data_IF_085091468081
#
_entry.id   IF_085091468081
#
_cell.length_a   1.000
_cell.length_b   1.000
_cell.length_c   1.000
_cell.angle_alpha   90.00
_cell.angle_beta   90.00
_cell.angle_gamma   90.00
#
_symmetry.space_group_name_H-M   'P 1'
#
loop_
_entity.id
_entity.type
_entity.pdbx_description
1 polymer ?
#
# COMPACT_ATOMS: atom_id res chain seq x y z
N UNK A 1 7.30 -45.10 -34.26
CA UNK A 1 6.54 -43.79 -34.81
C UNK A 1 6.09 -42.67 -33.19
N UNK A 2 5.03 -43.71 -32.56
CA UNK A 2 4.57 -43.22 -30.87
C UNK A 2 5.70 -43.41 -30.51
N UNK A 3 6.32 -44.57 -29.76
CA UNK A 3 7.27 -44.99 -28.88
C UNK A 3 8.55 -43.86 -28.89
N UNK A 4 8.89 -43.77 -30.28
CA UNK A 4 10.04 -43.12 -30.59
C UNK A 4 9.91 -41.18 -29.51
N UNK A 5 9.02 -40.96 -29.81
CA UNK A 5 8.18 -39.11 -29.12
C UNK A 5 8.27 -39.46 -28.02
N UNK A 6 7.40 -40.42 -27.10
CA UNK A 6 7.84 -40.75 -25.73
C UNK A 6 8.87 -40.66 -25.18
N UNK A 7 10.36 -41.69 -25.99
CA UNK A 7 11.46 -41.71 -25.65
C UNK A 7 11.84 -40.26 -25.40
N UNK A 8 11.63 -39.57 -26.65
CA UNK A 8 12.26 -38.04 -26.78
C UNK A 8 11.85 -37.57 -25.45
N UNK A 9 10.62 -37.42 -25.56
CA UNK A 9 9.97 -36.75 -24.36
C UNK A 9 10.53 -36.94 -22.56
N UNK A 10 10.53 -38.30 -22.59
CA UNK A 10 11.09 -38.89 -21.54
C UNK A 10 12.35 -38.47 -21.08
N UNK A 11 13.12 -38.58 -21.99
CA UNK A 11 14.66 -37.99 -21.75
C UNK A 11 14.96 -36.86 -21.62
N UNK A 12 13.68 -35.78 -22.43
CA UNK A 12 14.36 -34.57 -21.95
C UNK A 12 13.42 -34.13 -20.80
N UNK A 13 12.09 -34.74 -20.04
CA UNK A 13 12.02 -34.43 -19.20
C UNK A 13 12.90 -35.03 -17.65
N UNK A 14 13.59 -36.04 -17.67
CA UNK A 14 14.56 -36.70 -17.06
C UNK A 14 15.75 -35.39 -17.21
N UNK A 15 16.14 -35.20 -17.73
CA UNK A 15 17.22 -33.95 -17.80
C UNK A 15 16.80 -32.59 -17.04
N UNK A 16 15.67 -32.32 -17.31
CA UNK A 16 15.03 -31.07 -16.64
C UNK A 16 14.84 -31.75 -14.68
N UNK A 17 14.28 -33.03 -14.52
CA UNK A 17 14.16 -33.74 -13.05
C UNK A 17 15.87 -33.66 -12.56
N UNK A 18 16.56 -33.53 -13.52
CA UNK A 18 18.42 -34.02 -12.65
C UNK A 18 18.77 -32.26 -12.57
N UNK A 19 18.57 -31.95 -13.42
CA UNK A 19 18.92 -30.37 -13.03
C UNK A 19 18.26 -29.42 -12.06
N UNK A 20 16.27 -29.97 -12.04
CA UNK A 20 15.73 -29.09 -10.84
C UNK A 20 15.94 -30.00 -9.44
N UNK A 21 16.75 -31.19 -9.22
CA UNK A 21 17.04 -32.27 -8.11
C UNK A 21 18.50 -31.64 -7.71
N UNK A 22 19.44 -31.43 -8.51
CA UNK A 22 20.56 -30.34 -8.19
C UNK A 22 20.20 -29.47 -7.56
N UNK A 23 19.40 -28.39 -7.78
CA UNK A 23 19.33 -27.02 -7.82
C UNK A 23 18.45 -26.79 -6.17
N UNK A 24 17.56 -27.67 -5.88
CA UNK A 24 16.87 -28.12 -4.82
C UNK A 24 17.74 -28.25 -3.53
N UNK A 25 18.83 -29.67 -3.84
CA UNK A 25 20.16 -29.87 -3.25
C UNK A 25 21.25 -28.91 -2.90
N UNK A 26 21.35 -28.16 -3.83
CA UNK A 26 22.30 -27.33 -3.43
C UNK A 26 21.39 -25.70 -2.55
N UNK A 27 20.45 -26.00 -2.69
CA UNK A 27 19.55 -24.46 -2.37
C UNK A 27 19.44 -24.72 -0.23
N UNK A 28 18.79 -26.39 -0.36
CA UNK A 28 18.99 -26.85 0.79
C UNK A 28 20.11 -26.51 2.06
N UNK A 29 21.44 -26.75 0.94
CA UNK A 29 22.71 -26.50 1.20
C UNK A 29 23.52 -25.24 1.65
N UNK A 30 22.97 -24.57 1.35
CA UNK A 30 22.92 -23.42 1.53
C UNK A 30 21.97 -23.15 2.66
N UNK A 31 20.96 -23.28 2.91
CA UNK A 31 20.29 -22.74 4.08
C UNK A 31 20.80 -23.39 4.97
N UNK A 32 20.71 -24.47 5.33
CA UNK A 32 21.73 -25.17 6.46
C UNK A 32 23.03 -24.47 7.16
N UNK A 33 23.79 -24.19 5.73
CA UNK A 33 24.76 -23.25 6.31
C UNK A 33 24.61 -21.73 6.51
N UNK A 34 23.45 -21.13 6.56
CA UNK A 34 23.30 -20.11 6.40
C UNK A 34 22.34 -20.10 8.20
N UNK A 35 21.37 -21.00 8.57
CA UNK A 35 21.53 -21.24 9.96
C UNK A 35 22.77 -21.48 10.69
N UNK A 36 23.32 -22.52 10.71
CA UNK A 36 24.90 -22.24 11.39
C UNK A 36 25.75 -21.34 11.75
N UNK A 37 25.65 -20.45 10.88
CA UNK A 37 26.46 -19.03 10.90
C UNK A 37 25.72 -17.75 12.24
N UNK A 38 24.55 -17.74 12.03
CA UNK A 38 23.40 -16.99 12.76
C UNK A 38 24.33 -17.50 14.71
N UNK A 39 24.81 -18.30 14.91
CA UNK A 39 25.63 -18.25 15.71
C UNK A 39 26.49 -17.63 16.61
N UNK A 40 27.68 -16.94 15.40
CA UNK A 40 28.31 -16.44 15.37
C UNK A 40 28.11 -15.08 14.85
N UNK A 41 27.48 -15.00 13.94
CA UNK A 41 26.82 -13.64 13.54
C UNK A 41 26.49 -12.68 15.17
N UNK A 42 25.72 -13.69 15.75
CA UNK A 42 25.15 -13.28 16.85
C UNK A 42 26.67 -13.15 17.86
N UNK A 43 27.39 -14.04 18.09
CA UNK A 43 28.57 -13.06 18.68
C UNK A 43 29.78 -12.10 18.38
N UNK A 44 29.62 -12.03 16.88
CA UNK A 44 30.02 -10.39 16.02
C UNK A 44 28.73 -9.81 16.78
N UNK A 45 27.70 -9.16 16.65
CA UNK A 45 27.03 -8.33 16.78
C UNK A 45 27.46 -8.35 18.43
N UNK A 46 27.46 -9.11 19.51
CA UNK A 46 27.42 -8.72 20.80
C UNK A 46 28.89 -8.26 20.74
N UNK A 47 29.72 -8.71 20.38
CA UNK A 47 31.27 -7.43 20.11
C UNK A 47 31.09 -6.23 19.76
N UNK A 48 30.46 -6.22 18.62
CA UNK A 48 30.50 -5.36 17.77
C UNK A 48 29.28 -3.70 18.97
N UNK A 49 28.57 -4.30 19.41
CA UNK A 49 27.95 -3.64 20.80
C UNK A 49 28.68 -3.46 22.10
N UNK A 50 29.87 -4.57 22.12
CA UNK A 50 30.49 -4.22 23.53
C UNK A 50 31.53 -2.97 23.87
N UNK A 51 31.64 -3.08 24.95
CA UNK A 51 32.84 -1.56 25.46
C UNK A 51 34.49 -2.22 25.52
N UNK A 52 34.14 -3.54 24.80
CA UNK A 52 35.73 -4.39 24.47
C UNK A 52 35.84 -3.71 22.89
N UNK A 53 34.71 -3.36 22.11
CA UNK A 53 34.89 -3.34 20.21
C UNK A 53 35.44 -1.93 20.73
N UNK A 54 34.75 -1.11 21.47
CA UNK A 54 35.06 0.53 21.81
C UNK A 54 36.52 0.46 22.33
N UNK A 55 37.07 -0.15 23.34
CA UNK A 55 38.35 0.22 23.95
C UNK A 55 39.16 -0.79 22.46
N UNK A 56 38.66 -1.57 21.79
CA UNK A 56 39.63 -1.88 20.99
C UNK A 56 39.92 -1.62 19.53
N UNK A 57 38.41 -0.18 19.43
CA UNK A 57 38.65 0.84 18.21
C UNK A 57 39.25 1.91 18.60
N UNK A 58 39.39 2.38 20.30
CA UNK A 58 40.41 3.03 19.78
C UNK A 58 41.96 3.15 20.75
N UNK A 59 42.16 1.54 20.42
CA UNK A 59 43.67 1.07 20.22
C UNK A 59 44.08 1.32 18.85
N UNK A 60 43.04 1.16 18.47
CA UNK A 60 43.30 1.29 16.78
C UNK A 60 43.69 2.71 16.10
N UNK A 61 43.12 3.69 16.85
CA UNK A 61 42.72 4.96 16.35
C UNK A 61 43.87 5.68 16.87
N UNK A 62 44.73 5.06 18.02
CA UNK A 62 46.15 5.49 18.54
C UNK A 62 46.89 4.89 18.34
N UNK A 63 46.75 3.73 17.45
CA UNK A 63 48.15 2.90 16.46
C UNK A 63 48.97 2.27 17.23
N UNK A 64 47.98 1.65 18.44
CA UNK A 64 48.92 1.15 20.01
C UNK A 64 48.22 -1.05 19.18
N UNK A 65 47.82 -0.90 17.99
CA UNK A 65 47.52 -2.16 17.43
C UNK A 65 48.70 -2.55 15.85
N UNK A 66 49.45 -3.63 16.42
CA UNK A 66 50.00 -4.28 14.80
C UNK A 66 49.73 -3.91 13.88
N UNK A 67 50.58 -3.46 12.74
CA UNK A 67 50.47 -3.01 11.48
C UNK A 67 49.96 -4.02 10.19
N UNK A 68 49.86 -5.52 10.31
CA UNK A 68 49.73 -6.64 9.95
C UNK A 68 48.00 -7.26 10.22
N UNK A 69 48.07 -6.27 11.42
CA UNK A 69 46.47 -7.17 11.97
C UNK A 69 45.21 -6.49 11.26
N UNK A 70 44.36 -7.52 10.56
CA UNK A 70 43.61 -7.56 9.73
C UNK A 70 42.12 -7.08 10.90
N UNK A 71 41.67 -5.60 10.46
CA UNK A 71 40.75 -4.85 11.16
C UNK A 71 39.74 -4.46 10.77
N UNK A 72 39.04 -5.33 9.81
CA UNK A 72 37.45 -5.39 9.30
C UNK A 72 36.70 -4.84 10.08
N UNK A 73 36.74 -5.80 11.18
CA UNK A 73 35.54 -5.50 12.19
C UNK A 73 35.34 -4.05 13.29
N UNK A 74 36.58 -3.47 12.72
CA UNK A 74 36.66 -2.02 13.39
C UNK A 74 36.42 -1.08 12.23
N UNK A 75 35.82 -1.53 11.14
CA UNK A 75 35.95 -0.49 10.75
C UNK A 75 34.24 0.66 10.64
N UNK A 76 34.10 1.49 10.48
CA UNK A 76 32.72 2.34 10.49
C UNK A 76 32.04 1.55 10.04
N UNK A 77 31.73 1.14 8.58
CA UNK A 77 30.29 0.47 8.22
C UNK A 77 30.42 -0.70 8.08
N UNK A 78 31.25 -1.69 8.49
CA UNK A 78 31.57 -3.29 7.83
C UNK A 78 30.49 -4.13 8.58
N UNK A 79 30.93 -3.69 9.62
CA UNK A 79 30.21 -4.88 10.74
C UNK A 79 28.73 -4.58 10.62
N UNK A 80 27.81 -3.19 10.71
CA UNK A 80 26.61 -2.72 10.64
C UNK A 80 25.76 -3.41 9.35
N UNK A 81 26.43 -3.17 8.22
CA UNK A 81 26.23 -3.57 6.95
C UNK A 81 25.63 -4.97 6.86
N UNK A 82 26.81 -6.16 7.15
CA UNK A 82 26.70 -7.20 7.58
C UNK A 82 25.43 -7.74 8.45
N UNK A 83 25.25 -6.91 9.64
CA UNK A 83 24.40 -7.53 10.25
C UNK A 83 23.00 -6.65 9.49
N UNK A 84 22.53 -5.66 9.31
CA UNK A 84 21.37 -5.41 7.96
C UNK A 84 21.15 -6.94 7.44
N UNK A 85 21.98 -6.65 6.31
CA UNK A 85 22.45 -7.86 5.37
C UNK A 85 21.67 -9.14 5.72
N UNK A 86 22.15 -9.10 6.94
CA UNK A 86 21.59 -10.85 8.09
C UNK A 86 19.89 -10.65 8.40
N UNK A 87 19.88 -9.43 9.17
CA UNK A 87 18.68 -9.54 9.45
C UNK A 87 17.16 -9.56 8.01
N UNK A 88 17.89 -8.56 6.96
CA UNK A 88 17.02 -8.71 5.91
C UNK A 88 16.87 -10.72 5.44
N UNK A 89 17.84 -11.19 4.95
CA UNK A 89 18.10 -12.36 5.00
C UNK A 89 17.40 -12.92 5.99
N UNK A 90 16.99 -13.17 7.17
CA UNK A 90 16.57 -13.93 8.10
C UNK A 90 15.07 -13.59 8.01
N UNK A 91 14.42 -12.06 7.66
CA UNK A 91 12.85 -11.65 7.83
C UNK A 91 12.65 -12.13 6.40
N UNK A 92 13.33 -12.26 5.20
CA UNK A 92 12.52 -13.24 3.98
C UNK A 92 12.34 -14.51 4.14
N UNK A 93 13.57 -15.33 5.09
CA UNK A 93 12.93 -17.03 5.52
C UNK A 93 11.62 -16.92 6.56
N UNK A 94 11.76 -15.84 7.51
CA UNK A 94 10.77 -15.93 7.67
C UNK A 94 9.35 -15.93 7.64
N UNK A 95 8.88 -14.75 6.36
CA UNK A 95 8.25 -14.80 5.44
C UNK A 95 7.70 -15.90 4.75
N UNK A 96 8.50 -16.63 4.16
CA UNK A 96 8.27 -17.82 3.40
C UNK A 96 8.11 -18.71 4.59
N UNK A 97 8.16 -18.95 5.51
CA UNK A 97 7.72 -19.77 6.39
C UNK A 97 6.25 -19.91 6.82
N UNK A 98 6.28 -18.87 6.91
CA UNK A 98 4.94 -17.99 7.57
C UNK A 98 3.74 -18.42 6.37
N UNK A 99 4.52 -18.50 5.40
CA UNK A 99 3.60 -18.69 4.23
C UNK A 99 3.11 -20.48 3.99
N UNK A 100 4.00 -20.74 4.22
CA UNK A 100 4.16 -22.45 4.52
C UNK A 100 3.11 -22.73 5.50
N UNK A 101 3.05 -22.41 6.72
CA UNK A 101 2.06 -23.01 7.91
C UNK A 101 0.75 -22.18 8.20
N UNK A 102 0.35 -21.23 6.82
CA UNK A 102 -1.12 -20.74 6.73
C UNK A 102 -2.35 -22.01 5.86
N UNK A 103 -1.27 -22.44 5.14
CA UNK A 103 -1.78 -23.97 4.42
C UNK A 103 -1.87 -25.34 4.73
N UNK A 104 -2.23 -25.60 6.07
CA UNK A 104 -2.33 -26.82 6.51
C UNK A 104 -3.82 -26.90 6.86
N UNK A 105 -4.74 -27.01 6.45
CA UNK A 105 -5.45 -28.04 6.56
C UNK A 105 -6.62 -28.24 5.39
N UNK A 106 -6.89 -29.77 4.72
CA UNK A 106 -7.33 -30.43 3.30
C UNK A 106 -6.82 -30.14 2.10
N UNK A 107 -6.50 -31.26 1.69
CA UNK A 107 -6.45 -32.27 0.40
C UNK A 107 -5.35 -31.51 -0.58
N UNK A 108 -4.27 -32.02 -0.60
CA UNK A 108 -3.65 -31.94 -1.59
C UNK A 108 -3.68 -32.69 -3.01
N UNK A 109 -4.41 -31.71 -3.92
CA UNK A 109 -4.72 -32.09 -5.41
C UNK A 109 -3.75 -30.93 -5.79
N UNK A 110 -2.41 -31.45 -6.26
CA UNK A 110 -1.54 -31.02 -7.25
C UNK A 110 -2.01 -30.16 -8.32
N UNK A 111 -2.87 -28.87 -7.86
CA UNK A 111 -2.35 -27.82 -8.75
C UNK A 111 -1.35 -27.02 -9.05
N UNK A 112 -0.14 -27.05 -9.46
CA UNK A 112 0.84 -26.21 -9.51
C UNK A 112 0.24 -25.08 -10.31
N UNK A 113 -0.39 -24.23 -9.70
CA UNK A 113 -0.92 -22.85 -10.56
C UNK A 113 0.62 -22.33 -10.43
N UNK A 114 1.50 -22.02 -11.72
CA UNK A 114 1.79 -20.79 -12.22
C UNK A 114 2.02 -19.50 -11.16
N UNK A 115 2.08 -19.46 -9.87
CA UNK A 115 2.35 -17.81 -9.40
C UNK A 115 3.28 -17.24 -10.57
N UNK A 116 2.89 -16.80 -11.47
CA UNK A 116 3.97 -15.29 -12.06
C UNK A 116 3.58 -14.72 -10.66
N UNK A 117 4.68 -13.84 -10.07
CA UNK A 117 5.10 -12.88 -9.59
C UNK A 117 4.13 -11.70 -10.42
N UNK A 118 2.96 -11.83 -9.61
CA UNK A 118 2.35 -10.49 -10.57
C UNK A 118 2.89 -9.33 -9.66
N UNK A 119 3.18 -8.54 -10.99
CA UNK A 119 4.36 -7.33 -10.27
C UNK A 119 3.47 -6.64 -9.43
N UNK A 120 3.17 -6.16 -8.74
CA UNK A 120 2.29 -5.50 -7.59
C UNK A 120 2.40 -4.41 -8.70
N UNK A 121 1.06 -3.88 -9.16
CA UNK A 121 0.95 -2.44 -10.14
C UNK A 121 0.37 -1.84 -9.10
N UNK A 122 0.75 -0.49 -9.48
CA UNK A 122 0.44 0.83 -8.53
C UNK A 122 -0.48 1.26 -9.52
N UNK A 123 -1.66 1.70 -9.15
CA UNK A 123 -2.59 2.64 -9.62
C UNK A 123 -2.59 4.24 -8.96
N UNK A 124 -2.00 5.22 -9.49
CA UNK A 124 -2.12 6.52 -9.15
C UNK A 124 -3.43 7.03 -9.29
N UNK A 125 -4.39 6.99 -8.58
CA UNK A 125 -5.56 7.55 -8.93
C UNK A 125 -5.98 8.77 -8.73
N UNK A 126 -5.19 9.50 -8.49
CA UNK A 126 -5.17 10.89 -8.22
C UNK A 126 -5.37 11.76 -9.15
N UNK A 127 -5.97 13.25 -9.52
CA UNK A 127 -6.34 14.25 -10.55
C UNK A 127 -4.72 14.68 -10.18
N UNK A 128 -4.16 15.34 -11.17
CA UNK A 128 -3.82 16.48 -10.98
C UNK A 128 -4.12 17.84 -11.05
N UNK A 129 -3.31 18.42 -10.03
CA UNK A 129 -3.98 19.43 -8.90
C UNK A 129 -4.25 20.86 -9.76
N UNK A 130 -3.29 21.45 -10.32
CA UNK A 130 -2.66 22.45 -11.30
C UNK A 130 -4.43 22.80 -12.51
N UNK A 131 -4.61 21.23 -12.78
CA UNK A 131 -5.72 21.22 -14.16
C UNK A 131 -6.79 20.29 -13.71
N UNK A 132 -7.07 20.49 -12.26
CA UNK A 132 -8.14 19.50 -11.87
C UNK A 132 -9.42 20.12 -12.19
N UNK A 133 -11.01 19.77 -12.40
CA UNK A 133 -12.15 19.92 -12.45
C UNK A 133 -11.99 20.37 -10.95
N UNK A 134 -12.78 21.66 -10.57
CA UNK A 134 -13.20 22.41 -9.59
C UNK A 134 -14.83 22.17 -9.12
N UNK A 135 -15.06 22.58 -7.95
CA UNK A 135 -16.86 22.28 -7.94
C UNK A 135 -17.12 23.88 -7.98
N UNK A 136 -18.32 24.06 -8.56
CA UNK A 136 -18.77 25.21 -8.83
C UNK A 136 -18.88 26.44 -8.53
N UNK A 137 -17.74 27.20 -8.41
CA UNK A 137 -18.30 28.99 -7.30
C UNK A 137 -16.75 28.60 -6.49
N UNK A 138 -15.89 27.51 -6.71
CA UNK A 138 -14.77 27.25 -5.81
C UNK A 138 -13.33 28.04 -6.50
N UNK A 139 -12.54 28.23 -5.73
CA UNK A 139 -11.15 28.96 -6.19
C UNK A 139 -10.32 27.82 -6.35
N UNK A 140 -9.81 27.81 -8.36
CA UNK A 140 -9.34 27.27 -8.77
C UNK A 140 -7.63 27.17 -8.38
N UNK A 141 -6.63 26.10 -8.51
CA UNK A 141 -5.27 25.98 -7.75
C UNK A 141 -4.47 26.60 -8.22
N UNK A 142 -3.68 27.73 -7.51
CA UNK A 142 -2.52 28.08 -8.25
C UNK A 142 -1.38 27.87 -7.87
N UNK A 143 -0.75 28.53 -8.75
CA UNK A 143 0.97 28.58 -8.44
C UNK A 143 1.84 29.58 -8.81
N UNK A 144 2.55 30.20 -7.70
CA UNK A 144 3.46 31.19 -8.35
C UNK A 144 4.75 30.24 -8.03
N UNK A 145 5.45 30.84 -9.35
CA UNK A 145 7.30 30.28 -9.35
C UNK A 145 7.87 31.90 -8.64
N UNK A 146 8.04 31.24 -7.64
CA UNK A 146 8.81 32.11 -6.48
C UNK A 146 10.86 32.39 -7.06
N UNK A 147 11.49 31.09 -7.46
CA UNK A 147 12.66 31.12 -7.78
C UNK A 147 12.79 30.32 -9.09
N UNK A 148 13.58 30.74 -9.83
CA UNK A 148 13.88 29.89 -10.91
C UNK A 148 15.30 29.66 -11.14
N UNK A 149 15.82 28.35 -11.76
CA UNK A 149 17.25 28.21 -12.41
C UNK A 149 17.87 29.24 -13.11
N UNK A 150 16.80 28.79 -14.16
CA UNK A 150 16.84 29.85 -15.59
C UNK A 150 17.28 31.38 -15.42
N UNK A 151 16.83 32.33 -14.13
CA UNK A 151 16.96 32.98 -14.21
C UNK A 151 18.37 33.28 -13.08
N UNK A 152 19.20 32.46 -12.76
CA UNK A 152 20.34 32.36 -11.90
C UNK A 152 20.18 32.21 -10.21
N UNK A 153 19.08 31.59 -10.18
CA UNK A 153 18.68 31.03 -8.61
C UNK A 153 19.10 29.51 -8.34
N UNK A 154 19.92 29.63 -7.39
CA UNK A 154 19.91 28.33 -6.64
C UNK A 154 18.87 27.18 -6.81
N UNK A 155 17.86 27.53 -6.91
CA UNK A 155 16.81 26.44 -6.69
C UNK A 155 15.27 26.70 -8.03
N UNK A 156 14.86 25.81 -8.15
CA UNK A 156 13.25 26.22 -8.41
C UNK A 156 12.24 25.96 -6.83
N UNK A 157 12.07 27.28 -6.90
CA UNK A 157 10.86 27.05 -5.68
C UNK A 157 9.49 27.91 -6.11
N UNK A 158 8.27 27.25 -5.81
CA UNK A 158 6.99 27.44 -6.40
C UNK A 158 6.18 27.34 -4.92
N UNK A 159 5.50 28.49 -4.69
CA UNK A 159 4.51 28.18 -3.71
C UNK A 159 2.96 28.08 -4.86
N UNK A 160 2.32 27.42 -4.01
CA UNK A 160 0.82 27.12 -4.12
C UNK A 160 -0.12 27.61 -3.54
N UNK A 161 -1.75 27.87 -3.54
CA UNK A 161 -2.58 28.13 -2.99
C UNK A 161 -3.83 27.38 -3.93
N UNK A 162 -4.58 26.93 -2.83
CA UNK A 162 -6.18 25.83 -2.90
C UNK A 162 -6.86 25.87 -2.09
N UNK A 163 -7.97 25.40 -2.35
CA UNK A 163 -9.04 25.22 -1.76
C UNK A 163 -8.84 23.48 -1.26
N UNK A 164 -8.90 23.10 0.35
CA UNK A 164 -9.08 21.73 0.09
C UNK A 164 -9.72 20.55 -0.22
N UNK A 165 -10.68 20.96 -0.92
CA UNK A 165 -11.45 20.22 -1.68
C UNK A 165 -11.18 20.52 -3.32
N UNK A 166 -10.07 20.60 -3.26
CA UNK A 166 -9.58 20.97 -4.83
C UNK A 166 -8.82 19.41 -4.98
N UNK A 167 -9.31 18.95 -6.68
CA UNK A 167 -8.34 17.72 -6.80
C UNK A 167 -9.23 16.22 -6.11
N UNK A 168 -8.70 15.25 -5.97
CA UNK A 168 -8.95 14.14 -5.03
C UNK A 168 -8.54 14.72 -3.69
N UNK A 169 -9.18 14.58 -3.32
CA UNK A 169 -9.17 15.10 -1.61
C UNK A 169 -9.93 14.11 -0.64
N UNK A 170 -9.88 14.13 0.54
CA UNK A 170 -10.80 13.65 1.42
C UNK A 170 -11.88 15.01 2.52
N UNK A 171 -13.01 14.57 2.46
CA UNK A 171 -13.78 15.28 3.78
C UNK A 171 -13.57 14.75 5.23
N UNK A 172 -14.13 15.60 5.99
CA UNK A 172 -14.41 15.69 7.68
C UNK A 172 -15.19 15.75 7.76
N UNK A 173 -15.69 15.10 9.01
CA UNK A 173 -17.04 15.40 9.23
C UNK A 173 -17.04 17.46 9.70
N UNK A 174 -16.11 17.73 9.74
CA UNK A 174 -16.14 19.21 10.30
C UNK A 174 -16.63 19.96 8.71
N UNK A 175 -15.82 19.61 7.49
CA UNK A 175 -17.31 20.50 6.28
C UNK A 175 -18.37 20.91 6.11
N UNK A 176 -19.44 19.07 6.93
CA UNK A 176 -20.56 20.04 6.75
C UNK A 176 -21.71 19.94 8.46
N UNK A 177 -20.38 19.51 9.31
CA UNK A 177 -21.14 19.60 10.52
C UNK A 177 -20.13 20.32 11.60
N UNK A 178 -20.39 21.21 12.02
CA UNK A 178 -19.96 22.53 12.93
C UNK A 178 -19.89 21.91 14.27
N UNK A 179 -18.70 21.74 14.81
CA UNK A 179 -17.87 21.14 15.89
C UNK A 179 -17.87 19.89 15.59
N UNK A 180 -17.75 19.10 14.24
CA UNK A 180 -17.53 17.85 14.19
C UNK A 180 -15.58 17.72 13.73
N UNK A 181 -15.53 16.69 13.83
CA UNK A 181 -13.54 16.15 13.83
C UNK A 181 -13.26 16.77 12.57
N UNK A 182 -12.28 17.40 12.79
CA UNK A 182 -11.64 18.13 12.17
C UNK A 182 -10.24 16.70 11.11
N UNK A 183 -9.84 17.14 9.87
CA UNK A 183 -9.20 16.30 9.08
C UNK A 183 -7.67 15.42 9.74
N UNK A 184 -7.23 16.73 10.76
CA UNK A 184 -6.24 16.23 11.42
C UNK A 184 -6.89 14.63 12.51
N UNK A 185 -7.86 14.98 13.01
CA UNK A 185 -8.25 14.16 14.08
C UNK A 185 -9.05 12.96 13.93
N UNK A 186 -8.77 12.45 12.39
CA UNK A 186 -9.23 11.57 12.00
C UNK A 186 -8.75 10.16 12.15
N UNK A 187 -9.13 8.73 12.95
CA UNK A 187 -7.69 8.04 12.52
C UNK A 187 -7.46 7.51 11.20
N UNK A 188 -6.46 7.00 11.40
CA UNK A 188 -5.41 6.77 9.95
C UNK A 188 -6.45 5.52 9.22
N UNK A 189 -6.42 4.80 10.24
CA UNK A 189 -7.49 3.78 9.53
C UNK A 189 -8.71 3.77 8.63
N UNK A 190 -9.09 4.69 8.45
CA UNK A 190 -10.33 5.37 7.42
C UNK A 190 -9.77 5.48 6.15
N UNK A 191 -8.36 6.15 6.28
CA UNK A 191 -7.92 6.52 4.72
C UNK A 191 -6.68 5.45 4.47
N UNK A 192 -6.40 4.37 4.93
CA UNK A 192 -5.87 3.29 4.04
C UNK A 192 -5.77 2.12 4.85
N UNK A 193 -5.86 0.65 3.69
CA UNK A 193 -6.03 -0.79 4.05
C UNK A 193 -6.73 -1.29 2.94
N UNK A 194 -7.87 -1.98 3.19
CA UNK A 194 -7.80 -2.83 1.67
C UNK A 194 -9.18 -2.10 1.67
N UNK A 195 -9.94 -2.32 0.31
CA UNK A 195 -10.89 -1.54 -0.24
C UNK A 195 -11.59 -2.45 -1.66
N UNK A 196 -12.96 -2.01 -1.74
CA UNK A 196 -13.84 -2.72 -2.79
C UNK A 196 -13.78 -1.80 -3.74
N UNK A 197 -13.12 -1.89 -5.33
CA UNK A 197 -14.01 -1.18 -6.17
C UNK A 197 -15.14 -2.18 -7.19
N UNK A 198 -15.67 -1.09 -7.48
CA UNK A 198 -16.89 -1.26 -8.11
C UNK A 198 -17.35 -0.44 -9.44
N UNK A 199 -17.87 -0.71 -10.85
CA UNK A 199 -18.52 -0.41 -11.44
C UNK A 199 -19.57 0.30 -11.16
N UNK A 200 -19.93 1.15 -11.22
CA UNK A 200 -21.44 1.94 -11.36
C UNK A 200 -21.79 2.68 -11.89
N UNK A 201 -23.11 2.94 -12.75
CA UNK A 201 -23.37 4.55 -13.77
C UNK A 201 -24.80 4.44 -13.43
N UNK A 202 -25.23 6.30 -13.21
CA UNK A 202 -26.72 6.39 -12.39
C UNK A 202 -26.27 6.57 -11.42
N UNK A 203 -27.66 6.35 -10.54
CA UNK A 203 -28.32 7.07 -8.92
C UNK A 203 -27.93 5.48 -8.53
N UNK A 204 -27.26 5.45 -7.45
CA UNK A 204 -26.49 4.14 -6.55
C UNK A 204 -28.35 4.17 -5.58
N UNK A 205 -29.07 3.79 -5.97
CA UNK A 205 -30.38 3.47 -4.77
C UNK A 205 -29.93 2.72 -3.66
N UNK A 206 -31.04 2.17 -2.64
CA UNK A 206 -30.66 1.83 -1.79
C UNK A 206 -30.74 0.19 -2.14
N UNK A 207 -30.81 -0.36 -2.90
CA UNK A 207 -31.12 -1.32 -3.45
C UNK A 207 -29.74 -1.69 -3.81
N UNK A 208 -29.38 -0.61 -4.59
CA UNK A 208 -27.72 -1.14 -4.93
C UNK A 208 -26.74 -0.94 -4.15
N UNK A 209 -26.81 -0.28 -2.94
CA UNK A 209 -25.85 -0.30 -2.36
C UNK A 209 -25.97 -1.45 -1.35
N UNK A 210 -27.56 -1.97 -1.07
CA UNK A 210 -27.42 -3.32 -0.47
C UNK A 210 -26.74 -4.43 -1.06
N UNK A 211 -26.59 -4.18 -2.30
CA UNK A 211 -25.97 -5.07 -3.35
C UNK A 211 -24.46 -4.80 -2.92
N UNK A 212 -23.70 -3.53 -3.36
CA UNK A 212 -22.34 -3.15 -3.52
C UNK A 212 -21.96 -3.97 -2.22
N UNK A 213 -22.32 -3.43 -0.63
CA UNK A 213 -22.07 -3.85 0.98
C UNK A 213 -22.08 -5.69 0.78
N UNK A 214 -23.33 -6.40 -0.03
CA UNK A 214 -23.46 -8.00 -0.16
C UNK A 214 -21.74 -8.54 -0.82
N UNK A 215 -21.62 -7.54 -2.12
CA UNK A 215 -20.28 -8.24 -2.96
C UNK A 215 -19.34 -8.14 -2.30
N UNK A 216 -18.76 -6.78 -1.98
CA UNK A 216 -17.50 -6.38 -0.78
C UNK A 216 -17.46 -7.34 0.01
N UNK A 217 -18.45 -7.55 1.00
CA UNK A 217 -18.84 -8.47 2.26
C UNK A 217 -17.97 -9.77 1.76
N UNK A 218 -18.74 -10.75 0.56
CA UNK A 218 -18.08 -11.89 -0.64
C UNK A 218 -16.51 -11.63 -0.28
N UNK A 219 -16.10 -10.76 -0.89
CA UNK A 219 -15.06 -10.36 -1.24
C UNK A 219 -13.88 -10.22 -0.14
N UNK A 220 -14.46 -9.81 0.69
CA UNK A 220 -13.56 -9.69 2.51
C UNK A 220 -13.52 -10.96 2.74
N UNK A 221 -14.45 -12.09 2.73
CA UNK A 221 -14.21 -13.45 2.96
C UNK A 221 -13.52 -14.08 2.15
N UNK A 222 -13.66 -13.84 1.23
CA UNK A 222 -12.77 -14.47 0.06
C UNK A 222 -11.71 -14.49 -0.08
N UNK A 223 -10.71 -13.12 0.22
CA UNK A 223 -9.70 -12.56 0.21
C UNK A 223 -8.88 -12.40 1.76
N UNK A 224 -9.67 -12.76 2.96
CA UNK A 224 -9.54 -12.60 4.20
C UNK A 224 -8.82 -11.21 4.80
N UNK A 225 -9.88 -9.93 4.37
CA UNK A 225 -9.52 -9.13 3.99
C UNK A 225 -10.55 -8.35 5.09
N UNK A 226 -10.48 -7.05 5.45
CA UNK A 226 -11.38 -5.93 5.63
C UNK A 226 -11.90 -4.76 4.28
N UNK A 227 -11.94 -5.17 3.14
CA UNK A 227 -12.52 -4.83 2.40
C UNK A 227 -13.77 -3.91 2.37
N UNK A 228 -14.37 -4.66 2.79
CA UNK A 228 -15.61 -3.80 3.05
C UNK A 228 -16.01 -2.80 3.58
N UNK A 229 -14.91 -2.48 4.52
CA UNK A 229 -15.24 -1.05 4.63
C UNK A 229 -14.62 -0.18 3.77
N UNK A 230 -14.12 0.03 2.76
CA UNK A 230 -13.77 1.12 2.31
C UNK A 230 -14.29 0.95 0.78
N UNK A 231 -15.29 1.27 -0.06
CA UNK A 231 -16.03 1.15 -0.94
C UNK A 231 -15.67 2.44 -2.15
N UNK A 232 -15.02 2.13 -3.27
CA UNK A 232 -14.65 3.42 -4.22
C UNK A 232 -15.47 2.92 -5.25
N UNK A 233 -16.68 3.75 -6.10
CA UNK A 233 -17.12 3.54 -6.94
C UNK A 233 -16.56 3.91 -8.19
N UNK A 234 -16.53 3.08 -9.31
CA UNK A 234 -15.87 3.48 -10.59
C UNK A 234 -17.00 4.09 -11.33
N UNK A 235 -16.95 5.21 -12.38
CA UNK A 235 -18.59 5.11 -13.29
C UNK A 235 -19.49 6.67 -12.41
N UNK A 236 -19.96 7.19 -13.70
CA UNK A 236 -20.84 8.46 -13.31
C UNK A 236 -21.74 8.00 -12.42
N UNK A 237 -21.40 7.84 -11.03
CA UNK A 237 -22.49 7.53 -9.82
C UNK A 237 -22.83 8.74 -9.19
N UNK A 238 -24.03 8.60 -8.90
CA UNK A 238 -24.49 9.80 -7.87
C UNK A 238 -25.38 8.85 -6.50
N UNK A 239 -25.03 9.82 -5.52
CA UNK A 239 -25.45 8.58 -4.06
C UNK A 239 -26.42 9.53 -4.02
N UNK A 240 -27.95 8.04 -3.31
CA UNK A 240 -29.64 8.85 -3.34
C UNK A 240 -28.93 8.46 -1.55
N UNK A 241 -30.22 9.44 -1.00
CA UNK A 241 -30.22 9.44 0.74
C UNK A 241 -30.31 8.12 0.76
N UNK A 242 -31.46 7.80 0.27
CA UNK A 242 -31.54 5.75 0.88
C UNK A 242 -30.39 5.19 0.94
N UNK A 243 -29.61 5.26 -0.27
CA UNK A 243 -28.21 4.41 -0.64
C UNK A 243 -27.45 4.83 0.86
N UNK A 244 -27.19 6.39 0.98
CA UNK A 244 -26.07 7.17 2.01
C UNK A 244 -26.60 6.41 3.50
N UNK A 245 -28.07 6.36 3.84
CA UNK A 245 -28.33 5.28 4.73
C UNK A 245 -28.13 4.42 5.41
N UNK A 246 -28.00 3.15 4.18
CA UNK A 246 -27.52 1.65 3.92
C UNK A 246 -25.83 1.67 4.29
N UNK A 247 -25.11 2.69 3.42
CA UNK A 247 -24.15 3.11 4.00
C UNK A 247 -23.70 3.19 5.56
N UNK A 248 -23.50 4.13 6.04
CA UNK A 248 -23.96 4.43 7.38
C UNK A 248 -24.39 3.54 8.53
N UNK A 249 -25.77 2.62 7.99
CA UNK A 249 -26.16 1.54 8.89
C UNK A 249 -25.08 0.60 8.45
N UNK A 250 -24.30 0.27 7.66
CA UNK A 250 -23.23 -0.68 7.52
C UNK A 250 -21.91 -0.35 8.17
N UNK A 251 -21.56 0.57 8.84
CA UNK A 251 -20.59 0.96 9.34
C UNK A 251 -19.03 0.58 8.42
N UNK A 252 -19.18 1.50 7.20
CA UNK A 252 -18.27 1.72 6.41
C UNK A 252 -17.08 2.36 7.04
N UNK A 253 -15.84 2.82 6.58
CA UNK A 253 -15.23 3.94 6.94
C UNK A 253 -15.04 4.81 6.05
N UNK A 254 -15.08 4.17 4.56
CA UNK A 254 -15.10 5.40 3.80
C UNK A 254 -15.53 4.90 2.24
N UNK A 255 -16.20 5.89 1.74
CA UNK A 255 -17.07 5.85 0.75
C UNK A 255 -16.19 7.17 -0.39
N UNK A 256 -16.10 6.04 -1.46
CA UNK A 256 -14.96 7.17 -2.78
C UNK A 256 -15.84 7.51 -4.10
N UNK A 257 -15.83 8.50 -5.17
CA UNK A 257 -16.27 8.19 -5.96
C UNK A 257 -15.31 9.28 -7.40
N UNK A 258 -15.78 8.97 -7.98
CA UNK A 258 -14.98 9.78 -9.46
C UNK A 258 -15.71 11.52 -9.34
N UNK A 259 -16.35 11.52 -9.19
CA UNK A 259 -16.95 13.16 -9.03
C UNK A 259 -16.96 14.17 -7.85
N UNK A 260 -16.76 15.51 -8.24
CA UNK A 260 -15.80 16.40 -6.86
C UNK A 260 -17.53 16.37 -6.12
N UNK A 261 -18.50 15.47 -5.88
CA UNK A 261 -19.09 15.37 -4.65
C UNK A 261 -19.91 13.90 -4.90
N UNK A 262 -20.55 13.19 -3.30
CA UNK A 262 -20.70 12.11 -3.54
C UNK A 262 -22.38 12.13 -4.17
N UNK A 263 -22.95 13.52 -3.46
CA UNK A 263 -24.60 13.29 -3.63
C UNK A 263 -24.84 13.94 -5.20
N UNK A 264 -26.05 14.51 -5.03
CA UNK A 264 -26.74 14.88 -6.41
C UNK A 264 -26.43 16.42 -6.49
N UNK A 265 -26.34 16.92 -7.95
CA UNK A 265 -25.39 18.63 -7.85
C UNK A 265 -26.25 19.42 -7.34
N UNK A 266 -27.67 19.44 -7.32
CA UNK A 266 -29.42 20.28 -6.67
C UNK A 266 -28.95 19.82 -5.23
N UNK A 267 -28.59 19.07 -4.82
CA UNK A 267 -29.04 18.40 -2.88
C UNK A 267 -27.91 18.10 -2.67
N UNK A 268 -26.36 18.30 -2.21
CA UNK A 268 -25.37 17.54 -1.71
C UNK A 268 -25.23 17.31 -0.72
N UNK A 269 -25.99 18.24 0.23
CA UNK A 269 -25.86 18.31 1.78
C UNK A 269 -26.22 17.59 2.62
N UNK A 270 -27.23 16.54 2.09
CA UNK A 270 -28.38 15.69 2.37
C UNK A 270 -27.25 14.36 2.89
N UNK A 271 -26.47 14.14 1.46
CA UNK A 271 -25.74 12.86 1.72
C UNK A 271 -24.56 13.13 2.71
N UNK A 272 -24.11 14.19 2.57
CA UNK A 272 -22.86 14.48 3.37
C UNK A 272 -23.04 14.68 5.05
N UNK A 273 -23.97 15.25 5.39
CA UNK A 273 -24.70 14.99 6.56
C UNK A 273 -24.80 13.63 7.10
N UNK A 274 -25.55 12.95 6.92
CA UNK A 274 -25.45 11.10 6.74
C UNK A 274 -24.09 10.55 6.65
N UNK A 275 -23.26 10.53 5.95
CA UNK A 275 -22.15 9.86 6.00
C UNK A 275 -21.01 10.53 7.24
N UNK A 276 -21.07 11.94 6.64
CA UNK A 276 -19.97 12.22 7.67
C UNK A 276 -20.43 12.70 9.35
N UNK A 277 -21.83 12.39 9.16
CA UNK A 277 -22.56 12.50 10.88
C UNK A 277 -22.43 10.72 11.30
N UNK A 278 -22.38 9.37 9.97
CA UNK A 278 -22.02 8.34 10.66
C UNK A 278 -20.33 8.06 10.69
N UNK A 279 -19.37 9.24 10.59
CA UNK A 279 -17.91 9.37 10.82
C UNK A 279 -17.47 8.69 9.27
N UNK A 280 -18.26 8.42 8.26
CA UNK A 280 -17.79 8.28 6.81
C UNK A 280 -16.85 8.95 6.28
N UNK A 281 -15.85 8.80 6.30
CA UNK A 281 -14.61 10.13 5.23
C UNK A 281 -15.51 9.86 3.43
N UNK A 282 -15.62 10.83 2.87
CA UNK A 282 -15.71 10.81 1.82
C UNK A 282 -14.38 10.95 1.29
N UNK A 283 -14.20 10.62 -0.13
CA UNK A 283 -12.94 10.60 -0.93
C UNK A 283 -13.53 10.84 -2.82
N UNK A 284 -13.80 12.30 -2.39
CA UNK A 284 -13.75 12.64 -4.05
C UNK A 284 -12.83 12.98 -4.76
N UNK A 285 -13.47 12.72 -6.33
CA UNK A 285 -12.47 13.20 -7.38
C UNK A 285 -11.60 12.59 -7.55
N UNK A 286 -11.61 11.03 -7.23
CA UNK A 286 -10.46 10.02 -7.61
C UNK A 286 -10.49 9.51 -9.62
N UNK A 287 -9.64 8.77 -9.79
CA UNK A 287 -9.51 8.30 -11.21
C UNK A 287 -9.73 6.71 -11.29
N UNK A 288 -10.59 6.37 -11.74
CA UNK A 288 -10.68 4.55 -11.72
C UNK A 288 -10.72 4.27 -13.08
N UNK A 289 -10.09 4.84 -14.58
CA UNK A 289 -10.63 4.09 -15.53
C UNK A 289 -9.43 3.02 -15.84
N UNK A 290 -7.87 3.45 -15.52
CA UNK A 290 -7.81 1.93 -15.33
C UNK A 290 -7.71 0.82 -14.58
N UNK A 291 -8.43 0.90 -13.64
CA UNK A 291 -8.54 -0.13 -12.49
C UNK A 291 -9.95 -0.84 -12.43
N UNK A 292 -9.80 -2.04 -12.28
CA UNK A 292 -10.90 -2.90 -12.81
C UNK A 292 -11.74 -2.81 -11.25
N UNK A 293 -12.71 -3.85 -11.56
CA UNK A 293 -13.44 -4.01 -10.18
C UNK A 293 -12.78 -5.44 -9.21
N UNK A 294 -12.52 -5.07 -7.78
CA UNK A 294 -12.10 -6.07 -7.19
C UNK A 294 -11.41 -5.48 -5.79
N UNK A 295 -10.92 -6.28 -5.37
CA UNK A 295 -9.98 -5.87 -3.96
C UNK A 295 -8.84 -5.49 -4.40
N UNK A 296 -7.97 -4.16 -3.41
CA UNK A 296 -7.22 -3.47 -3.31
C UNK A 296 -6.96 -3.23 -2.14
N UNK A 297 -4.89 -2.76 -2.31
CA UNK A 297 -4.85 -1.86 -0.96
C UNK A 297 -5.04 -0.69 -1.12
N UNK A 298 -5.67 0.55 -0.69
CA UNK A 298 -5.82 1.67 -0.87
C UNK A 298 -5.05 2.52 0.06
N UNK A 299 -4.11 3.50 -0.32
CA UNK A 299 -3.60 4.78 0.23
C UNK A 299 -4.14 6.00 -0.13
N UNK A 300 -5.49 6.42 0.49
CA UNK A 300 -6.08 7.81 0.50
C UNK A 300 -5.70 8.97 1.79
N UNK A 301 -4.29 8.78 2.06
CA UNK A 301 -4.03 9.23 3.08
C UNK A 301 -3.74 11.11 2.91
N UNK A 302 -4.51 11.72 3.89
CA UNK A 302 -4.33 13.48 3.57
C UNK A 302 -3.30 13.71 4.27
N UNK A 303 -3.04 15.19 3.89
CA UNK A 303 -2.38 15.88 4.31
C UNK A 303 -2.44 16.71 5.88
N UNK A 304 -1.68 16.21 6.70
CA UNK A 304 -2.03 16.85 7.55
C UNK A 304 -2.22 18.32 8.30
N UNK A 305 -3.50 18.89 7.49
CA UNK A 305 -3.82 20.11 7.67
C UNK A 305 -4.58 20.00 8.95
N UNK A 306 -3.71 21.03 10.39
CA UNK A 306 -4.49 20.88 11.79
C UNK A 306 -6.02 22.13 11.46
N UNK A 307 -7.12 21.60 12.29
CA UNK A 307 -8.13 22.09 12.15
C UNK A 307 -8.81 22.38 10.85
N UNK A 308 -8.57 21.10 9.95
CA UNK A 308 -8.95 21.58 8.31
C UNK A 308 -10.29 20.62 8.28
N UNK A 309 -11.63 21.15 7.23
CA UNK A 309 -12.60 20.86 7.11
C UNK A 309 -12.44 19.38 5.97
N UNK A 310 -11.54 19.43 5.45
CA UNK A 310 -10.66 18.15 4.12
C UNK A 310 -9.26 18.54 4.08
N UNK A 311 -8.99 17.62 3.29
CA UNK A 311 -7.83 17.65 2.47
C UNK A 311 -7.31 17.27 1.42
N UNK A 312 -6.45 17.74 0.27
CA UNK A 312 -5.93 17.40 -0.72
C UNK A 312 -5.68 15.45 -0.29
N UNK A 313 -5.20 14.79 -1.38
CA UNK A 313 -4.34 13.75 -0.49
C UNK A 313 -3.99 12.67 -2.28
N UNK A 314 -2.97 12.21 -2.15
CA UNK A 314 -2.23 11.32 -3.22
C UNK A 314 -3.15 9.78 -2.95
N UNK A 315 -4.05 10.13 -3.43
CA UNK A 315 -4.56 8.43 -3.77
C UNK A 315 -4.15 7.49 -4.72
N UNK A 316 -3.81 6.60 -4.22
CA UNK A 316 -3.02 4.93 -5.02
C UNK A 316 -4.01 3.99 -4.61
N UNK A 317 -4.27 3.07 -5.42
CA UNK A 317 -4.35 1.62 -5.26
C UNK A 317 -2.87 0.21 -5.78
N UNK A 318 -2.68 -0.49 -4.59
CA UNK A 318 -2.02 -1.31 -4.64
C UNK A 318 -2.77 -2.92 -5.44
N UNK A 319 -2.27 -3.39 -6.58
CA UNK A 319 -3.52 -4.53 -6.24
C UNK A 319 -2.52 -5.83 -6.09
N UNK A 320 -3.35 -6.88 -5.20
CA UNK A 320 -3.56 -7.72 -4.38
C UNK A 320 -3.80 -9.31 -5.02
#
# INVERSE_FOLDING_TARGET
>A
MKTDKAQERIKAMEAIFDKAAKVMQDLEKHMSRFEDIQSDIKKLEAYYTSEDWKNDFKLDEEGLLPDDLKRGVLSEDGVYDLLEKNKELLERVKEEEKAKTSCDSSKVTMLHSRTKEKSMKIYDISQEVFGCQVYPGDPSPERQELLKISNGNVCNLTAFNMCAHNGTHVDAPYHFIDGGKTIDQIDMKRFVGYCYVVSHDGDITEMDAKRIIKKAGAASVENECDCVNRILVKGKATMTEEAAKVFADSRILLFGNESQTVGPEDAPMDVHLIMLGAEIVLLEGIRLDAVEDGVYLLNAAPINLGGADGAPCRAFLLSV
#
